data_IF_011257656198
#
_entry.id   IF_011257656198
#
_cell.length_a   1.000
_cell.length_b   1.000
_cell.length_c   1.000
_cell.angle_alpha   90.00
_cell.angle_beta   90.00
_cell.angle_gamma   90.00
#
_symmetry.space_group_name_H-M   'P 1'
#
loop_
_entity.id
_entity.type
_entity.pdbx_description
1 polymer ?
#
# COMPACT_ATOMS: atom_id res chain seq x y z
N UNK A 1 8.58 -20.81 10.88
CA UNK A 1 9.89 -19.31 10.20
C UNK A 1 9.29 -18.29 9.64
N UNK A 2 9.48 -17.22 8.90
CA UNK A 2 9.01 -15.81 8.36
C UNK A 2 9.66 -15.79 7.16
N UNK A 3 9.57 -15.56 6.22
CA UNK A 3 10.02 -14.90 5.42
C UNK A 3 9.92 -13.26 4.81
N UNK A 4 11.07 -12.91 5.10
CA UNK A 4 10.71 -11.38 4.42
C UNK A 4 10.83 -10.81 3.31
N UNK A 5 9.95 -10.31 2.56
CA UNK A 5 9.57 -9.46 1.76
C UNK A 5 9.81 -7.71 1.58
N UNK A 6 11.16 -7.14 1.40
CA UNK A 6 11.19 -5.83 2.33
C UNK A 6 11.36 -5.50 0.33
N UNK A 7 10.03 -4.40 -0.04
CA UNK A 7 10.18 -2.73 -0.88
C UNK A 7 10.48 -1.92 -0.20
N UNK A 8 11.43 -1.04 -0.54
CA UNK A 8 11.45 0.26 0.10
C UNK A 8 11.47 1.07 -1.86
N UNK A 9 10.58 2.64 -1.30
CA UNK A 9 10.61 3.38 -2.28
C UNK A 9 10.83 4.59 -1.94
N UNK A 10 11.76 5.27 -2.87
CA UNK A 10 12.03 6.77 -2.55
C UNK A 10 11.59 7.57 -3.87
N UNK A 11 11.45 8.61 -3.46
CA UNK A 11 11.43 9.86 -4.58
C UNK A 11 12.73 10.15 -5.49
N UNK A 12 12.76 10.16 -6.58
CA UNK A 12 13.66 10.66 -7.60
C UNK A 12 13.82 12.18 -7.74
N UNK A 13 12.53 12.40 -8.40
CA UNK A 13 12.42 13.17 -8.98
C UNK A 13 10.98 14.16 -9.42
N UNK A 14 9.98 14.61 -8.88
CA UNK A 14 8.73 15.00 -8.87
C UNK A 14 7.43 14.18 -8.55
N UNK A 15 7.44 13.56 -9.68
CA UNK A 15 6.81 12.01 -9.50
C UNK A 15 6.76 10.96 -9.93
N UNK A 16 8.47 11.09 -10.22
CA UNK A 16 9.32 9.55 -10.25
C UNK A 16 10.13 8.99 -9.16
N UNK A 17 9.58 8.13 -9.26
CA UNK A 17 9.74 6.50 -7.57
C UNK A 17 10.48 5.53 -7.97
N UNK A 18 11.75 5.40 -7.21
CA UNK A 18 12.68 4.12 -7.61
C UNK A 18 11.86 3.16 -6.21
N UNK A 19 11.37 2.09 -7.23
CA UNK A 19 10.97 0.65 -6.00
C UNK A 19 12.25 -0.07 -6.34
N UNK A 20 12.98 -0.65 -4.96
CA UNK A 20 13.29 -1.92 -5.03
C UNK A 20 13.01 -3.00 -4.07
N UNK A 21 13.51 -4.06 -4.35
CA UNK A 21 13.34 -4.65 -2.70
C UNK A 21 14.76 -4.70 -2.42
N UNK A 22 14.70 -4.61 -1.03
CA UNK A 22 16.32 -4.41 -0.14
C UNK A 22 16.49 -5.81 0.55
N UNK A 23 15.36 -6.56 0.85
CA UNK A 23 15.68 -7.97 1.37
C UNK A 23 14.69 -9.09 1.15
N UNK A 24 14.92 -9.76 0.71
CA UNK A 24 14.33 -10.96 0.09
C UNK A 24 14.74 -12.36 0.55
N UNK A 25 14.19 -13.55 0.77
CA UNK A 25 14.33 -14.83 0.53
C UNK A 25 15.54 -15.73 -0.32
N UNK A 26 15.99 -16.38 0.24
CA UNK A 26 17.26 -16.81 -0.70
C UNK A 26 16.90 -17.46 -1.99
N UNK A 27 16.88 -17.71 -3.01
CA UNK A 27 16.29 -18.02 -4.31
C UNK A 27 15.13 -16.89 -4.94
N UNK A 28 15.19 -15.88 -4.51
CA UNK A 28 14.07 -14.71 -4.66
C UNK A 28 14.87 -13.47 -5.76
N UNK A 29 14.44 -13.26 -6.47
CA UNK A 29 15.67 -12.32 -7.44
C UNK A 29 15.12 -10.85 -6.89
N UNK A 30 16.56 -10.03 -6.73
CA UNK A 30 16.56 -8.37 -6.18
C UNK A 30 15.76 -8.33 -7.75
N UNK A 31 15.29 -6.99 -7.00
CA UNK A 31 14.23 -6.51 -8.32
C UNK A 31 14.14 -4.99 -7.88
N UNK A 32 14.47 -4.39 -8.97
CA UNK A 32 14.31 -2.65 -9.21
C UNK A 32 13.32 -2.13 -10.15
N UNK A 33 12.80 -0.91 -10.01
CA UNK A 33 11.87 -0.50 -10.86
C UNK A 33 11.84 0.78 -10.98
N UNK A 34 12.25 1.91 -11.80
CA UNK A 34 11.97 3.22 -11.95
C UNK A 34 10.21 3.56 -12.52
N UNK A 35 9.76 4.81 -11.68
CA UNK A 35 8.13 4.04 -11.99
C UNK A 35 8.01 6.05 -11.84
N UNK A 36 7.03 6.44 -12.69
CA UNK A 36 5.88 7.97 -12.51
C UNK A 36 4.80 7.61 -12.05
N UNK A 37 4.79 8.06 -10.69
CA UNK A 37 3.34 7.62 -10.29
C UNK A 37 2.67 9.24 -9.97
N UNK A 38 1.26 9.59 -10.43
CA UNK A 38 0.54 10.71 -10.20
C UNK A 38 -0.08 10.09 -8.74
N UNK A 39 0.73 10.46 -7.98
CA UNK A 39 0.54 10.80 -6.54
C UNK A 39 -0.44 11.28 -6.18
N UNK A 40 -0.52 12.90 -6.25
CA UNK A 40 -1.60 14.00 -5.81
C UNK A 40 -3.36 13.05 -6.65
N UNK A 41 -3.38 12.16 -7.30
CA UNK A 41 -4.38 11.90 -7.48
C UNK A 41 -5.03 10.95 -7.29
N UNK A 42 -4.21 9.85 -6.21
CA UNK A 42 -4.43 9.08 -5.27
C UNK A 42 -4.60 9.55 -4.03
N UNK A 43 -3.98 10.49 -3.73
CA UNK A 43 -4.47 11.39 -2.53
C UNK A 43 -5.37 12.02 -2.80
N UNK A 44 -6.09 12.55 -3.28
CA UNK A 44 -7.41 13.18 -3.91
C UNK A 44 -8.63 11.72 -3.70
N UNK A 45 -8.32 10.74 -4.28
CA UNK A 45 -9.23 9.56 -4.55
C UNK A 45 -9.16 9.13 -3.15
N UNK A 46 -7.92 8.98 -2.27
CA UNK A 46 -8.32 8.44 -1.06
C UNK A 46 -8.71 9.37 0.10
N UNK A 47 -8.88 10.71 -0.06
CA UNK A 47 -8.77 11.80 0.87
C UNK A 47 -10.90 11.66 0.68
N UNK A 48 -11.35 11.38 -0.97
CA UNK A 48 -12.67 11.65 -1.40
C UNK A 48 -13.37 10.61 -0.82
N UNK A 49 -12.73 9.40 -0.92
CA UNK A 49 -12.86 7.73 -0.63
C UNK A 49 -13.62 7.57 1.35
N UNK A 50 -12.07 8.31 1.89
CA UNK A 50 -11.94 8.01 3.53
C UNK A 50 -12.92 9.24 4.10
N UNK A 51 -13.59 10.64 3.56
CA UNK A 51 -13.73 11.53 3.93
C UNK A 51 -15.49 11.64 4.35
N UNK A 52 -15.64 10.96 2.65
CA UNK A 52 -17.34 10.36 2.48
C UNK A 52 -17.77 9.68 3.16
N UNK A 53 -17.63 8.72 3.79
CA UNK A 53 -18.12 7.80 4.89
C UNK A 53 -19.07 8.49 5.97
N UNK A 54 -18.06 9.57 6.99
CA UNK A 54 -18.33 10.22 7.67
C UNK A 54 -19.44 11.25 7.35
N UNK A 55 -18.82 11.37 6.30
CA UNK A 55 -20.20 13.07 5.81
C UNK A 55 -21.56 12.16 5.46
N UNK A 56 -21.76 10.71 5.18
CA UNK A 56 -22.44 9.55 4.82
C UNK A 56 -23.34 9.71 6.35
N UNK A 57 -22.46 9.28 7.72
CA UNK A 57 -23.39 8.40 8.72
C UNK A 57 -23.62 10.04 9.65
N UNK A 58 -22.56 11.57 9.17
CA UNK A 58 -23.28 12.92 9.56
C UNK A 58 -24.50 13.24 8.70
N UNK A 59 -24.34 13.14 7.80
CA UNK A 59 -25.92 13.42 6.72
C UNK A 59 -27.06 12.60 7.28
N UNK A 60 -26.85 11.57 8.34
CA UNK A 60 -28.23 11.23 9.61
C UNK A 60 -28.75 9.58 8.89
N UNK A 61 -27.46 9.02 8.70
CA UNK A 61 -27.65 7.34 9.04
C UNK A 61 -27.78 7.25 10.51
N UNK A 62 -28.62 7.38 11.00
CA UNK A 62 -29.18 6.88 12.89
C UNK A 62 -29.43 5.50 12.35
N UNK A 63 -29.25 4.31 13.15
CA UNK A 63 -29.60 2.68 12.90
C UNK A 63 -30.71 2.84 13.78
N UNK A 64 -32.15 3.35 12.81
CA UNK A 64 -33.21 3.72 13.65
C UNK A 64 -34.25 3.95 12.76
N UNK A 65 -34.07 4.33 10.76
CA UNK A 65 -35.05 4.50 10.35
C UNK A 65 -34.77 3.77 9.00
N UNK A 66 -35.34 2.95 9.09
CA UNK A 66 -35.05 2.06 7.38
C UNK A 66 -35.88 2.77 6.54
N UNK A 67 -34.95 2.48 5.24
CA UNK A 67 -35.15 2.29 3.63
C UNK A 67 -34.35 2.57 3.20
N UNK A 68 -33.88 1.62 1.92
CA UNK A 68 -33.18 2.28 1.17
C UNK A 68 -30.89 2.74 1.14
N UNK A 69 -30.35 1.91 1.98
CA UNK A 69 -29.01 2.32 2.18
C UNK A 69 -28.33 1.32 1.52
N UNK A 70 -28.32 -0.09 0.90
CA UNK A 70 -27.31 -0.81 0.66
C UNK A 70 -26.66 -0.70 -0.52
N UNK A 71 -27.01 0.09 -1.30
CA UNK A 71 -26.58 0.46 -2.61
C UNK A 71 -25.01 1.76 -2.46
N UNK A 72 -24.95 2.24 -1.55
CA UNK A 72 -23.97 3.51 -0.95
C UNK A 72 -22.99 2.44 -0.42
N UNK A 73 -23.08 1.82 0.60
CA UNK A 73 -21.83 1.02 1.46
C UNK A 73 -21.42 -0.23 0.10
N UNK A 74 -22.00 -0.72 -0.87
CA UNK A 74 -21.72 -1.35 -1.80
C UNK A 74 -20.70 -0.62 -2.62
N UNK A 75 -21.01 -0.06 -3.17
CA UNK A 75 -20.13 1.20 -4.02
C UNK A 75 -18.76 2.26 -3.50
N UNK A 76 -19.13 2.58 -2.24
CA UNK A 76 -18.08 2.64 -1.40
C UNK A 76 -16.91 1.30 -1.04
N UNK A 77 -17.55 0.30 -0.95
CA UNK A 77 -16.21 -0.54 -1.30
C UNK A 77 -15.58 -1.38 -2.03
N UNK A 78 -16.49 -0.71 -3.25
CA UNK A 78 -16.31 -1.29 -4.17
C UNK A 78 -15.00 -0.11 -4.79
N UNK A 79 -15.26 0.95 -4.72
CA UNK A 79 -14.05 1.94 -4.82
C UNK A 79 -13.07 2.16 -4.64
N UNK A 80 -13.21 1.59 -3.28
CA UNK A 80 -11.67 1.62 -2.15
C UNK A 80 -11.08 0.54 -2.59
N UNK A 81 -11.83 -0.86 -3.02
CA UNK A 81 -11.15 -2.33 -3.84
C UNK A 81 -10.59 -1.90 -4.87
N UNK A 82 -11.03 -0.64 -5.84
CA UNK A 82 -10.65 -0.53 -6.84
C UNK A 82 -9.27 0.34 -6.57
N UNK A 83 -9.31 1.43 -5.97
CA UNK A 83 -8.04 2.20 -5.05
C UNK A 83 -6.80 1.08 -4.89
N UNK A 84 -7.19 0.40 -4.17
CA UNK A 84 -6.62 -0.62 -3.61
C UNK A 84 -5.46 -1.95 -4.22
N UNK A 85 -6.07 -1.53 -5.87
CA UNK A 85 -5.88 -2.60 -6.92
C UNK A 85 -5.42 -1.74 -8.11
N UNK A 86 -5.40 -0.40 -7.99
CA UNK A 86 -4.29 0.37 -8.34
C UNK A 86 -3.41 0.76 -7.97
N UNK A 87 -3.31 0.78 -6.63
CA UNK A 87 -2.00 0.56 -5.83
C UNK A 87 -0.87 -0.73 -5.74
N UNK A 88 -1.67 -1.68 -5.65
CA UNK A 88 -0.98 -2.97 -6.05
C UNK A 88 -0.63 -2.72 -7.31
N UNK A 89 -1.11 -2.52 -8.82
CA UNK A 89 -0.69 -2.87 -9.89
C UNK A 89 0.44 -1.96 -9.97
N UNK A 90 0.55 -0.79 -9.54
CA UNK A 90 1.66 0.12 -9.28
C UNK A 90 2.49 -0.06 -8.76
N UNK A 91 2.75 -0.68 -7.52
CA UNK A 91 3.69 -1.22 -6.68
C UNK A 91 3.95 -2.93 -7.30
N UNK A 92 3.54 -3.12 -8.18
CA UNK A 92 3.62 -4.88 -8.04
C UNK A 92 3.92 -4.50 -9.36
N UNK A 93 4.83 -3.81 -10.27
CA UNK A 93 4.74 -3.83 -11.69
C UNK A 93 6.17 -4.57 -12.46
N UNK A 94 6.55 -5.02 -13.40
CA UNK A 94 8.02 -4.89 -13.93
C UNK A 94 8.51 -6.00 -13.06
N UNK A 95 9.83 -6.16 -13.37
CA UNK A 95 10.50 -6.91 -12.42
C UNK A 95 10.32 -7.04 -10.78
N UNK A 96 10.07 -5.74 -10.00
CA UNK A 96 9.14 -6.08 -8.57
C UNK A 96 7.91 -7.23 -8.90
N UNK A 97 6.86 -7.12 -9.58
CA UNK A 97 5.99 -8.36 -9.66
C UNK A 97 6.36 -9.69 -9.85
N UNK A 98 7.55 -9.68 -10.68
CA UNK A 98 8.34 -11.13 -10.86
C UNK A 98 8.44 -11.39 -9.78
N UNK A 99 9.41 -11.14 -9.11
CA UNK A 99 10.31 -11.54 -7.80
C UNK A 99 9.38 -11.33 -6.62
N UNK A 100 8.35 -10.80 -6.53
CA UNK A 100 6.96 -10.69 -5.66
C UNK A 100 6.40 -12.00 -5.89
N UNK A 101 6.19 -12.63 -7.31
CA UNK A 101 5.34 -14.04 -7.74
C UNK A 101 6.18 -15.13 -7.22
N UNK A 102 8.13 -14.82 -7.32
CA UNK A 102 8.71 -16.62 -6.86
C UNK A 102 8.68 -16.24 -5.45
N UNK A 103 8.80 -14.69 -4.34
CA UNK A 103 8.77 -15.30 -2.91
C UNK A 103 7.31 -15.46 -2.56
N UNK A 104 6.12 -15.27 -3.48
CA UNK A 104 5.34 -16.28 -3.20
C UNK A 104 5.08 -17.79 -3.10
N UNK A 105 5.44 -18.11 -4.44
CA UNK A 105 5.80 -19.49 -4.72
C UNK A 105 6.85 -19.83 -3.57
N UNK A 106 8.21 -19.33 -3.55
CA UNK A 106 9.13 -20.16 -2.16
C UNK A 106 8.77 -20.25 -0.87
N UNK A 107 7.92 -19.20 -0.28
CA UNK A 107 7.02 -19.04 0.53
C UNK A 107 6.28 -20.44 0.94
N UNK A 108 5.15 -20.36 0.12
CA UNK A 108 4.43 -21.82 -0.44
C UNK A 108 5.15 -23.01 -0.39
N UNK A 109 6.19 -23.01 -0.75
CA UNK A 109 7.02 -24.20 -1.20
C UNK A 109 7.89 -24.98 0.12
N UNK A 110 8.47 -23.98 0.72
CA UNK A 110 8.46 -23.96 2.18
C UNK A 110 7.80 -24.05 3.51
N UNK A 111 6.41 -23.90 3.41
CA UNK A 111 5.33 -23.95 4.30
C UNK A 111 5.51 -22.65 5.36
N UNK A 112 6.26 -21.83 4.75
CA UNK A 112 6.50 -20.51 5.63
C UNK A 112 5.63 -18.91 5.47
N UNK A 113 5.23 -18.53 6.46
CA UNK A 113 4.63 -17.15 5.91
C UNK A 113 5.48 -16.26 5.52
N UNK A 114 5.15 -14.94 4.25
CA UNK A 114 5.29 -13.98 3.60
C UNK A 114 5.26 -12.82 4.35
N UNK A 115 6.17 -12.07 4.76
CA UNK A 115 6.07 -10.80 5.38
C UNK A 115 6.16 -9.52 4.67
N UNK A 116 5.45 -8.90 3.53
CA UNK A 116 5.43 -7.86 2.68
C UNK A 116 5.65 -6.52 3.99
N UNK A 117 7.12 -6.16 3.92
CA UNK A 117 7.48 -4.88 4.34
C UNK A 117 7.67 -3.65 3.53
N UNK A 118 6.78 -2.49 3.73
CA UNK A 118 7.10 -1.32 2.76
C UNK A 118 7.53 0.01 3.39
N UNK A 119 8.73 0.08 2.64
CA UNK A 119 9.40 1.01 3.75
C UNK A 119 9.41 2.80 2.68
N UNK A 120 8.50 3.51 2.77
CA UNK A 120 8.02 4.34 2.22
C UNK A 120 8.93 5.90 2.51
N UNK A 121 9.61 6.29 1.70
CA UNK A 121 10.58 7.90 2.02
C UNK A 121 9.60 8.57 0.92
N UNK A 122 9.75 10.03 2.12
CA UNK A 122 9.10 11.51 1.69
C UNK A 122 7.96 11.47 2.15
N UNK A 123 7.47 12.55 1.78
CA UNK A 123 5.89 13.18 3.17
C UNK A 123 4.93 12.74 2.17
N UNK A 124 4.61 12.33 1.20
CA UNK A 124 2.96 12.26 -0.30
C UNK A 124 3.23 10.33 0.19
N UNK A 125 4.05 9.72 -0.13
CA UNK A 125 3.56 8.09 -0.39
C UNK A 125 3.13 7.96 1.05
N UNK A 126 3.57 8.53 2.30
CA UNK A 126 3.19 7.63 3.52
C UNK A 126 1.40 8.13 4.21
N UNK A 127 1.23 8.84 3.42
CA UNK A 127 -0.60 9.66 3.46
C UNK A 127 -1.29 8.65 2.80
N UNK A 128 -1.05 7.79 1.87
CA UNK A 128 -1.62 6.62 1.01
C UNK A 128 -1.89 5.63 2.20
N UNK A 129 -3.04 5.20 1.87
CA UNK A 129 -3.94 3.84 2.50
C UNK A 129 -3.49 2.52 1.74
N UNK A 130 -2.28 2.41 2.19
CA UNK A 130 -1.54 0.98 1.65
C UNK A 130 -1.81 -0.20 2.48
N UNK A 131 -2.54 0.24 3.38
CA UNK A 131 -3.49 -0.85 4.05
C UNK A 131 -4.55 -1.22 3.27
N UNK A 132 -5.24 -0.79 2.20
CA UNK A 132 -5.76 -1.65 1.11
C UNK A 132 -5.55 -1.90 -0.03
N UNK A 133 -4.12 -2.20 -0.09
CA UNK A 133 -3.59 -3.04 -1.12
C UNK A 133 -4.44 -4.34 -1.23
N UNK A 134 -4.59 -4.61 -2.90
CA UNK A 134 -5.33 -5.86 -3.17
C UNK A 134 -4.76 -6.24 -4.53
N UNK A 135 -4.64 -7.18 -4.24
CA UNK A 135 -4.56 -8.18 -5.48
C UNK A 135 -5.66 -8.29 -6.40
N UNK A 136 -6.68 -8.46 -6.04
CA UNK A 136 -8.21 -8.31 -6.79
C UNK A 136 -9.07 -9.49 -5.93
N UNK A 137 -9.05 -9.68 -4.25
CA UNK A 137 -9.34 -10.61 -3.85
C UNK A 137 -9.29 -9.85 -2.40
N UNK A 138 -9.49 -10.57 -1.10
CA UNK A 138 -9.41 -9.62 0.25
C UNK A 138 -8.33 -9.05 0.27
N UNK A 139 -7.73 -7.78 0.27
CA UNK A 139 -7.14 -6.90 0.94
C UNK A 139 -5.59 -7.74 1.12
N UNK A 140 -4.29 -7.20 0.91
CA UNK A 140 -3.38 -8.30 1.43
C UNK A 140 -2.86 -7.75 3.21
N UNK A 141 -3.43 -7.03 3.52
CA UNK A 141 -3.49 -6.66 5.08
C UNK A 141 -4.46 -7.43 6.01
N UNK A 142 -5.37 -7.87 5.09
CA UNK A 142 -5.91 -8.91 6.04
C UNK A 142 -6.41 -10.78 5.64
N UNK A 143 -5.16 -10.58 3.94
CA UNK A 143 -5.23 -12.16 3.82
C UNK A 143 -4.42 -12.92 4.80
N UNK A 144 -4.48 -14.00 5.15
CA UNK A 144 -3.47 -14.79 6.09
C UNK A 144 -2.61 -15.07 5.55
N UNK A 145 -2.18 -15.38 4.33
CA UNK A 145 -0.65 -15.92 3.64
C UNK A 145 0.47 -14.78 3.81
N UNK A 146 -0.31 -13.27 3.75
CA UNK A 146 0.67 -12.47 3.76
C UNK A 146 0.64 -11.15 5.67
N UNK A 147 2.01 -11.07 5.77
CA UNK A 147 1.93 -9.62 6.82
C UNK A 147 2.14 -8.68 6.31
N UNK A 148 1.48 -7.71 6.27
CA UNK A 148 1.64 -6.26 5.51
C UNK A 148 2.51 -4.97 7.04
N UNK A 149 3.81 -4.97 6.81
CA UNK A 149 3.89 -4.11 7.33
C UNK A 149 4.39 -2.60 6.90
N UNK A 150 4.27 -1.22 7.21
CA UNK A 150 4.11 -0.47 6.95
C UNK A 150 5.59 0.38 7.97
N UNK A 151 7.20 0.68 7.03
CA UNK A 151 8.13 0.74 7.70
C UNK A 151 7.97 2.88 7.18
N UNK A 152 8.17 3.90 7.83
CA UNK A 152 8.14 5.38 7.71
C UNK A 152 9.76 5.27 8.84
N UNK A 153 10.90 5.35 7.91
CA UNK A 153 11.47 5.93 8.29
C UNK A 153 11.27 7.33 9.02
N UNK A 154 11.54 7.48 10.11
CA UNK A 154 11.25 8.98 11.06
C UNK A 154 12.18 10.11 10.51
N UNK A 155 11.45 11.21 9.45
CA UNK A 155 12.80 12.27 9.32
C UNK A 155 13.14 12.41 10.44
N UNK A 156 14.46 12.38 10.78
CA UNK A 156 14.98 13.29 11.69
C UNK A 156 15.27 14.34 10.72
N UNK A 157 14.61 15.42 11.09
CA UNK A 157 15.18 17.15 10.57
C UNK A 157 16.60 17.04 11.39
N UNK A 158 17.66 16.60 10.52
CA UNK A 158 19.10 17.10 11.23
C UNK A 158 18.70 18.75 11.41
N UNK A 159 18.69 18.86 12.56
CA UNK A 159 18.53 20.34 13.05
C UNK A 159 20.23 20.85 12.62
N UNK A 160 20.40 21.67 11.79
CA UNK A 160 21.06 22.19 11.45
C UNK A 160 21.46 22.93 12.63
N UNK A 161 22.57 22.84 13.66
CA UNK A 161 23.21 23.54 14.65
C UNK A 161 23.98 24.08 13.78
N UNK A 162 23.59 25.45 13.73
CA UNK A 162 23.87 27.03 13.47
C UNK A 162 24.26 27.13 14.37
N UNK A 163 25.76 26.77 15.14
CA UNK A 163 26.31 27.96 16.61
C UNK A 163 26.56 29.21 16.07
N UNK A 164 25.89 29.84 16.76
CA UNK A 164 26.38 31.77 16.65
C UNK A 164 26.73 32.35 18.29
#
# INVERSE_FOLDING_TARGET
MTQEFYISVTLVREDEYWIRTERVSPGVPLAEELVTWNVDEWLDQASQLMHDPLLGLLRGHFPGRSTSGEATDSSLSHSLVALGQTLYNALFQGTIRDSWMTAQGVAQNRREDLRLRLGLRGDRLPRLPWEVLNAGGPPLATGTDVVFSRYQSAFAPMATVLQS
#
